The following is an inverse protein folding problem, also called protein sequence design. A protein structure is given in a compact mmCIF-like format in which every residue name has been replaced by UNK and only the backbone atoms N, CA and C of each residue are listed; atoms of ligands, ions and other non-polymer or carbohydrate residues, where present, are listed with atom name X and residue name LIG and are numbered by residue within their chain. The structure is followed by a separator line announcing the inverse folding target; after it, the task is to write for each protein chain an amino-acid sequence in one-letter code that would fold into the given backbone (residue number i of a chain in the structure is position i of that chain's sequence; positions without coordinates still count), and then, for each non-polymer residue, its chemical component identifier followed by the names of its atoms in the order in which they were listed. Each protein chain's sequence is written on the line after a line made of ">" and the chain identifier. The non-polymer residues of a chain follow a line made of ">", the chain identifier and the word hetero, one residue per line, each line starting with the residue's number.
data_IF_832873203533
#
_entry.id   IF_832873203533
#
_cell.length_a   1.000
_cell.length_b   1.000
_cell.length_c   1.000
_cell.angle_alpha   90.00
_cell.angle_beta   90.00
_cell.angle_gamma   90.00
#
_symmetry.space_group_name_H-M   'P 1'
#
loop_
_entity.id
_entity.type
_entity.pdbx_description
1 polymer ?
#
# COMPACT_ATOMS: atom_id res chain seq x y z
N UNK A 1 -5.83 -10.38 -7.98
CA UNK A 1 -4.89 -9.70 -7.58
C UNK A 1 -5.38 -8.77 -6.30
N UNK A 2 -6.48 -8.36 -6.84
CA UNK A 2 -7.00 -7.19 -6.07
C UNK A 2 -7.39 -8.25 -4.90
N UNK A 3 -8.26 -9.29 -4.81
CA UNK A 3 -8.59 -10.05 -3.45
C UNK A 3 -7.29 -10.04 -2.18
N UNK A 4 -5.94 -10.55 -2.85
CA UNK A 4 -5.27 -10.41 -2.05
C UNK A 4 -4.57 -9.45 -1.06
N UNK A 5 -4.29 -8.06 -2.41
CA UNK A 5 -4.12 -6.64 -1.83
C UNK A 5 -5.08 -6.07 -0.61
N UNK A 6 -6.51 -6.42 -0.91
CA UNK A 6 -7.33 -6.22 0.20
C UNK A 6 -7.27 -6.69 1.58
N UNK A 7 -7.34 -8.43 1.35
CA UNK A 7 -7.38 -9.48 2.65
C UNK A 7 -5.62 -9.12 2.84
N UNK A 8 -4.78 -8.50 2.71
CA UNK A 8 -3.53 -8.31 3.03
C UNK A 8 -3.56 -6.90 4.03
N UNK A 9 -4.34 -5.88 3.40
CA UNK A 9 -4.29 -4.83 3.77
C UNK A 9 -5.03 -4.46 5.47
N UNK A 10 -6.06 -5.67 5.13
CA UNK A 10 -7.06 -5.41 6.33
C UNK A 10 -6.51 -6.29 7.86
N UNK A 11 -5.59 -7.76 7.36
CA UNK A 11 -4.74 -8.12 8.09
C UNK A 11 -3.99 -7.15 8.96
N UNK A 12 -3.08 -6.21 8.20
CA UNK A 12 -2.42 -5.39 8.30
C UNK A 12 -2.95 -4.11 8.95
N UNK A 13 -3.88 -3.67 8.45
CA UNK A 13 -4.19 -1.95 8.47
C UNK A 13 -4.40 -1.92 10.41
N UNK A 14 -3.56 -0.50 10.41
CA UNK A 14 -3.10 0.27 11.99
C UNK A 14 -2.52 -0.60 12.76
N UNK A 15 -1.73 -1.05 11.92
CA UNK A 15 -0.35 -1.47 13.09
C UNK A 15 0.64 -1.00 12.95
N UNK A 16 0.92 0.10 12.36
CA UNK A 16 2.48 1.22 12.08
C UNK A 16 2.98 0.40 11.05
N UNK A 17 4.44 0.81 11.44
CA UNK A 17 5.22 0.21 10.55
C UNK A 17 5.30 -1.25 10.12
N UNK A 18 5.34 -1.61 11.31
CA UNK A 18 5.23 -3.49 11.00
C UNK A 18 4.38 -3.96 10.18
N UNK A 19 3.08 -3.44 10.70
CA UNK A 19 1.96 -4.03 10.02
C UNK A 19 2.38 -3.76 8.13
N UNK A 20 2.74 -2.06 8.12
CA UNK A 20 3.64 -2.02 6.49
C UNK A 20 4.44 -2.81 5.83
N UNK A 21 5.43 -3.12 6.70
CA UNK A 21 6.42 -4.15 6.55
C UNK A 21 6.26 -5.48 5.92
N UNK A 22 5.36 -5.77 6.71
CA UNK A 22 4.26 -7.47 6.91
C UNK A 22 3.62 -7.46 5.55
N UNK A 23 2.82 -6.14 5.09
CA UNK A 23 2.23 -6.08 4.02
C UNK A 23 3.01 -6.11 3.02
N UNK A 24 4.11 -5.26 3.20
CA UNK A 24 4.88 -5.74 1.75
C UNK A 24 5.34 -7.20 1.60
N UNK A 25 6.08 -7.37 2.46
CA UNK A 25 6.70 -8.60 2.85
C UNK A 25 5.50 -9.87 2.32
N UNK A 26 4.34 -9.82 2.70
CA UNK A 26 3.33 -11.06 2.55
C UNK A 26 2.75 -11.05 0.68
N UNK A 27 2.94 -9.20 0.39
CA UNK A 27 2.25 -9.25 -0.82
C UNK A 27 3.32 -9.82 -1.85
N UNK A 28 4.64 -9.46 -1.57
CA UNK A 28 5.79 -10.21 -2.41
C UNK A 28 5.84 -11.44 -2.27
N UNK A 29 5.45 -12.33 -1.31
CA UNK A 29 5.71 -13.87 -0.99
C UNK A 29 4.45 -14.10 -1.97
N UNK A 30 3.39 -13.59 -2.40
CA UNK A 30 1.79 -13.90 -2.66
C UNK A 30 1.91 -13.41 -4.59
N UNK A 31 2.91 -13.18 -4.72
CA UNK A 31 3.50 -12.76 -6.20
C UNK A 31 3.65 -11.74 -6.73
N UNK A 32 2.78 -10.81 -5.70
CA UNK A 32 2.78 -9.15 -6.19
C UNK A 32 3.95 -8.40 -5.82
N UNK A 33 4.63 -7.51 -7.20
CA UNK A 33 5.47 -6.77 -6.65
C UNK A 33 4.79 -4.86 -6.47
N UNK A 34 5.42 -4.33 -5.94
CA UNK A 34 5.05 -2.90 -6.04
C UNK A 34 6.19 -2.07 -6.25
N UNK A 35 6.35 -1.40 -7.41
CA UNK A 35 7.04 -0.49 -7.95
C UNK A 35 6.55 0.84 -8.13
N UNK A 36 7.39 1.93 -7.46
CA UNK A 36 6.87 3.67 -7.22
C UNK A 36 7.36 3.93 -9.07
N UNK A 37 6.25 4.68 -9.09
CA UNK A 37 6.26 5.55 -10.73
C UNK A 37 6.88 6.98 -10.79
N UNK A 38 7.81 7.37 -10.86
CA UNK A 38 8.21 8.69 -11.08
C UNK A 38 8.46 9.14 -12.04
N UNK A 39 8.54 10.21 -12.41
CA UNK A 39 8.35 11.59 -13.06
C UNK A 39 10.06 11.68 -13.41
N UNK A 40 9.91 12.25 -14.79
CA UNK A 40 11.34 13.06 -14.96
C UNK A 40 12.58 13.52 -14.08
N UNK A 41 11.64 14.22 -13.21
CA UNK A 41 12.82 14.53 -11.64
C UNK A 41 12.72 14.15 -10.68
N UNK A 42 12.72 12.70 -10.94
CA UNK A 42 12.61 11.29 -9.64
C UNK A 42 11.07 11.96 -8.47
N UNK A 43 10.75 12.33 -8.93
CA UNK A 43 9.63 12.78 -8.01
C UNK A 43 8.54 11.33 -8.07
N UNK A 44 8.40 10.57 -6.75
CA UNK A 44 7.00 9.37 -7.32
C UNK A 44 6.13 10.17 -7.08
N UNK A 45 5.12 10.00 -8.05
CA UNK A 45 3.59 10.09 -8.77
C UNK A 45 2.67 9.06 -8.48
N UNK A 46 3.21 7.94 -8.35
CA UNK A 46 1.93 6.73 -8.17
C UNK A 46 2.97 5.49 -7.89
N UNK A 47 1.52 4.46 -8.01
CA UNK A 47 2.69 3.39 -7.74
C UNK A 47 2.25 2.02 -8.53
N UNK A 48 2.82 1.06 -8.94
CA UNK A 48 2.76 0.12 -9.96
C UNK A 48 2.73 -1.14 -9.38
N UNK A 49 1.51 -2.42 -9.20
CA UNK A 49 1.40 -3.33 -8.87
C UNK A 49 1.66 -4.10 -10.00
N UNK A 50 2.28 -5.44 -9.96
CA UNK A 50 2.52 -6.58 -10.49
C UNK A 50 2.39 -7.90 -10.08
N UNK A 51 1.43 -8.68 -11.14
CA UNK A 51 1.31 -9.42 -10.57
C UNK A 51 1.40 -10.57 -12.40
N UNK A 52 2.19 -11.54 -11.75
CA UNK A 52 2.58 -12.45 -12.77
C UNK A 52 3.36 -10.96 -13.84
N UNK A 53 2.05 -11.54 -14.88
CA UNK A 53 2.63 -10.48 -16.53
C UNK A 53 1.42 -9.69 -16.92
N UNK A 54 0.71 -9.74 -15.64
CA UNK A 54 -0.06 -7.73 -15.41
C UNK A 54 0.69 -7.05 -14.43
N UNK A 55 0.63 -5.92 -15.00
CA UNK A 55 0.43 -4.69 -14.36
C UNK A 55 -0.49 -3.56 -14.28
N UNK A 56 -0.77 -3.33 -13.00
CA UNK A 56 -1.72 -2.42 -12.87
C UNK A 56 -1.26 -1.08 -11.70
N UNK A 57 -2.20 0.38 -12.28
CA UNK A 57 -1.60 1.23 -11.47
C UNK A 57 -2.41 0.83 -10.23
N UNK A 58 -1.52 1.82 -8.98
CA UNK A 58 -2.64 1.63 -7.52
C UNK A 58 -4.39 1.92 -7.81
N UNK A 59 -4.41 3.22 -8.77
CA UNK A 59 -5.53 3.27 -8.66
C UNK A 59 -6.38 3.06 -9.22
N UNK A 60 -6.20 1.43 -9.99
CA UNK A 60 -7.03 0.80 -10.71
C UNK A 60 -7.26 -0.61 -9.53
N UNK A 61 -6.63 -0.71 -8.43
CA UNK A 61 -7.18 -1.26 -7.56
C UNK A 61 -8.06 -1.31 -6.80
N UNK A 62 -7.60 0.47 -6.04
CA UNK A 62 -8.12 0.94 -5.06
C UNK A 62 -7.81 2.24 -4.28
N UNK A 63 -8.54 3.16 -4.31
CA UNK A 63 -7.66 4.22 -3.49
C UNK A 63 -6.95 4.03 -2.29
N UNK A 64 -6.99 3.10 -1.55
CA UNK A 64 -6.31 2.72 -0.29
C UNK A 64 -4.84 2.22 -1.36
N UNK A 65 -4.91 2.25 -2.27
CA UNK A 65 -3.71 1.89 -2.73
C UNK A 65 -2.54 2.80 -2.95
N UNK A 66 -2.71 3.47 -3.11
CA UNK A 66 -2.26 5.36 -3.26
C UNK A 66 -1.00 5.30 -3.15
N UNK A 67 0.27 5.45 -3.74
CA UNK A 67 1.19 6.10 -2.60
C UNK A 67 1.24 6.92 -1.47
N UNK A 68 0.41 7.94 -1.80
CA UNK A 68 0.28 8.76 -0.56
C UNK A 68 -1.07 8.20 0.46
N UNK A 69 -1.44 7.31 -0.07
CA UNK A 69 -3.02 6.88 1.06
C UNK A 69 -2.40 5.12 1.55
N UNK A 70 -1.66 4.78 1.31
CA UNK A 70 -1.33 3.21 1.45
C UNK A 70 -0.30 3.49 2.70
N UNK A 71 0.26 4.34 3.02
CA UNK A 71 1.37 4.70 4.50
C UNK A 71 0.05 4.60 5.42
N UNK A 72 -0.55 5.52 5.18
CA UNK A 72 -1.79 6.11 6.04
C UNK A 72 -3.02 4.73 6.79
N UNK A 73 -3.31 3.85 5.71
CA UNK A 73 -3.88 2.33 6.29
C UNK A 73 -3.30 1.76 7.38
N UNK A 74 -1.77 2.41 7.69
CA UNK A 74 -1.26 1.15 8.86
C UNK A 74 -1.07 2.53 9.87
N UNK A 75 -1.52 3.83 10.04
CA UNK A 75 -1.04 4.31 11.01
C UNK A 75 -2.46 3.63 12.28
N UNK A 76 -1.90 3.79 13.49
CA UNK A 76 -2.07 3.62 14.25
C UNK A 76 -3.19 4.42 15.15
N UNK A 77 -4.44 3.37 15.06
CA UNK A 77 -5.75 4.68 15.54
C UNK A 77 -5.57 5.57 16.56
N UNK A 78 -5.15 6.38 16.29
CA UNK A 78 -5.57 6.77 16.33
C UNK A 78 -4.55 7.77 16.55
N UNK A 79 -4.60 7.27 16.37
CA UNK A 79 -4.06 8.49 16.26
C UNK A 79 -4.85 9.49 15.84
N UNK A 80 -5.54 9.50 15.95
CA UNK A 80 -6.32 9.94 15.96
C UNK A 80 -6.20 11.40 16.80
N UNK A 81 -6.28 11.07 16.75
CA UNK A 81 -5.82 11.86 17.10
C UNK A 81 -5.81 12.52 17.79
N UNK A 82 -5.63 13.28 17.58
CA UNK A 82 -5.14 13.38 18.22
C UNK A 82 -5.74 14.31 18.79
N UNK A 83 -5.79 14.13 18.68
CA UNK A 83 -6.14 14.39 19.29
C UNK A 83 -6.36 15.72 20.19
N UNK A 84 -6.34 15.38 20.62
CA UNK A 84 -7.00 16.25 20.94
C UNK A 84 -6.21 16.80 21.58
N UNK A 85 -6.15 16.95 21.92
CA UNK A 85 -6.68 17.29 22.29
C UNK A 85 -6.70 17.69 22.94
#
# INVERSE_FOLDING_TARGET
>A
MRSICYALLEKHRGKGLSGHSMFLYELHQSGVTIDRMKNKQGKVYGLKFTYGEHSFKASEIGREFGFRTLPKQFEIGNAQKPIIP
#
